data_IF_316204724886
#
_entry.id   IF_316204724886
#
_cell.length_a   1.000
_cell.length_b   1.000
_cell.length_c   1.000
_cell.angle_alpha   90.00
_cell.angle_beta   90.00
_cell.angle_gamma   90.00
#
_symmetry.space_group_name_H-M   'P 1'
#
loop_
_entity.id
_entity.type
_entity.pdbx_description
1 polymer ?
#
# COMPACT_ATOMS: atom_id res chain seq x y z
N UNK A 1 78.97 -46.25 -9.67
CA UNK A 1 77.77 -45.87 -10.29
C UNK A 1 76.99 -45.03 -9.46
N UNK A 2 77.07 -43.76 -10.39
CA UNK A 2 76.12 -42.72 -9.66
C UNK A 2 74.81 -43.03 -10.29
N UNK A 3 73.53 -43.10 -9.10
CA UNK A 3 72.49 -42.89 -9.68
C UNK A 3 71.95 -41.24 -9.23
N UNK A 4 71.14 -40.49 -9.78
CA UNK A 4 70.87 -39.32 -10.12
C UNK A 4 69.46 -39.39 -10.38
N UNK A 5 68.66 -38.61 -9.38
CA UNK A 5 67.61 -39.23 -9.02
C UNK A 5 67.17 -37.71 -9.54
N UNK A 6 66.13 -37.34 -10.58
CA UNK A 6 65.46 -36.61 -11.16
C UNK A 6 64.42 -36.19 -9.99
N UNK A 7 64.00 -34.48 -9.40
CA UNK A 7 63.05 -34.60 -9.06
C UNK A 7 62.40 -33.41 -9.64
N UNK A 8 60.85 -33.99 -10.26
CA UNK A 8 60.05 -33.10 -11.35
C UNK A 8 58.87 -32.82 -9.91
N UNK A 9 59.15 -30.99 -9.77
CA UNK A 9 58.23 -30.12 -9.35
C UNK A 9 57.18 -29.73 -10.30
N UNK A 10 56.00 -30.37 -9.85
CA UNK A 10 54.97 -29.81 -10.42
C UNK A 10 54.27 -28.69 -9.74
N UNK A 11 54.55 -27.69 -10.62
CA UNK A 11 54.06 -25.94 -10.49
C UNK A 11 52.66 -26.58 -10.57
N UNK A 12 51.94 -26.22 -9.30
CA UNK A 12 49.85 -25.99 -9.60
C UNK A 12 49.94 -24.90 -9.61
N UNK A 13 49.98 -24.24 -10.58
CA UNK A 13 48.94 -22.63 -10.48
C UNK A 13 47.89 -22.34 -10.05
N UNK A 14 47.41 -21.96 -9.20
CA UNK A 14 45.78 -22.06 -8.69
C UNK A 14 45.50 -20.51 -9.51
N UNK A 15 44.01 -20.58 -9.99
CA UNK A 15 43.45 -19.94 -10.64
C UNK A 15 42.44 -19.21 -9.91
N UNK A 16 42.61 -18.32 -8.61
CA UNK A 16 41.82 -17.82 -8.48
C UNK A 16 41.14 -16.95 -9.63
N UNK A 17 39.48 -17.27 -9.33
CA UNK A 17 38.35 -16.70 -9.99
C UNK A 17 37.61 -15.66 -9.00
N UNK A 18 37.94 -14.67 -9.36
CA UNK A 18 37.80 -13.53 -8.45
C UNK A 18 36.25 -12.87 -9.03
N UNK A 19 35.10 -13.62 -8.45
CA UNK A 19 34.12 -13.91 -8.46
C UNK A 19 33.53 -12.70 -7.71
N UNK A 20 33.74 -11.49 -8.20
CA UNK A 20 33.43 -9.97 -7.42
C UNK A 20 31.32 -10.16 -7.92
N UNK A 21 30.97 -10.93 -7.55
CA UNK A 21 29.30 -10.76 -7.49
C UNK A 21 28.90 -10.22 -6.54
N UNK A 22 29.34 -8.62 -6.78
CA UNK A 22 28.48 -7.49 -5.95
C UNK A 22 27.42 -8.46 -6.02
N UNK A 23 27.04 -8.83 -4.48
CA UNK A 23 25.85 -9.30 -3.84
C UNK A 23 24.41 -7.90 -4.41
N UNK A 24 24.11 -8.21 -5.52
CA UNK A 24 22.23 -7.25 -5.31
C UNK A 24 21.27 -7.20 -4.44
N UNK A 25 21.90 -8.52 -3.44
CA UNK A 25 21.03 -8.50 -1.84
C UNK A 25 20.82 -7.18 -0.96
N UNK A 26 22.66 -6.31 -1.32
CA UNK A 26 22.73 -5.35 -0.68
C UNK A 26 22.25 -3.96 -0.74
N UNK A 27 21.58 -3.42 -1.21
CA UNK A 27 21.12 -2.31 -1.78
C UNK A 27 20.28 -1.72 -0.80
N UNK A 28 21.04 -0.64 -0.10
CA UNK A 28 20.16 0.49 1.02
C UNK A 28 18.64 0.83 0.38
N UNK A 29 18.84 0.89 -0.87
CA UNK A 29 17.10 1.59 -1.30
C UNK A 29 16.88 0.11 -2.27
N UNK A 30 15.35 0.30 -2.71
CA UNK A 30 14.72 -0.39 -3.57
C UNK A 30 13.78 0.92 -4.19
N UNK A 31 13.05 0.47 -5.86
CA UNK A 31 12.00 0.93 -6.11
C UNK A 31 11.19 -0.05 -6.69
N UNK A 32 9.83 0.29 -6.22
CA UNK A 32 8.70 -0.72 -6.46
C UNK A 32 7.88 -0.22 -7.67
N UNK A 33 7.21 -1.38 -7.89
CA UNK A 33 5.97 -0.80 -8.70
C UNK A 33 4.71 -1.70 -8.26
N UNK A 34 3.29 -0.49 -7.45
CA UNK A 34 2.32 -1.23 -7.04
C UNK A 34 1.27 -0.88 -7.76
N UNK A 35 0.51 -2.06 -8.03
CA UNK A 35 -0.75 -2.24 -9.20
C UNK A 35 -2.02 -2.30 -8.09
N UNK A 36 -2.98 -1.15 -7.98
CA UNK A 36 -4.28 -1.21 -7.94
C UNK A 36 -5.09 -2.29 -8.75
N UNK A 37 -5.87 -2.98 -7.70
CA UNK A 37 -7.21 -3.56 -8.88
C UNK A 37 -8.35 -3.54 -8.11
N UNK A 38 -9.29 -3.15 -8.38
CA UNK A 38 -10.43 -3.13 -8.46
C UNK A 38 -11.17 -4.39 -8.63
N UNK A 39 -12.09 -4.96 -7.72
CA UNK A 39 -13.14 -6.05 -7.65
C UNK A 39 -14.13 -5.19 -7.57
N UNK A 40 -14.10 -3.88 -6.91
CA UNK A 40 -15.84 -3.51 -6.78
C UNK A 40 -16.16 -3.31 -7.98
N UNK A 41 -17.43 -4.15 -8.42
CA UNK A 41 -18.21 -4.22 -9.81
C UNK A 41 -19.50 -4.54 -9.35
N UNK A 42 -20.96 -4.02 -10.04
CA UNK A 42 -22.07 -4.47 -9.83
C UNK A 42 -22.36 -5.93 -9.41
N UNK A 43 -21.72 -7.17 -10.62
CA UNK A 43 -22.07 -8.27 -10.19
C UNK A 43 -20.94 -8.73 -8.75
N UNK A 44 -19.92 -7.90 -8.23
CA UNK A 44 -19.16 -8.75 -6.62
C UNK A 44 -19.91 -7.53 -5.77
N UNK A 45 -20.30 -6.76 -5.89
CA UNK A 45 -21.38 -5.90 -4.84
C UNK A 45 -22.48 -4.95 -5.24
N UNK A 46 -23.54 -5.67 -5.37
CA UNK A 46 -24.54 -5.18 -6.08
C UNK A 46 -25.75 -4.37 -5.38
N UNK A 47 -25.50 -4.62 -3.88
CA UNK A 47 -26.42 -3.88 -3.23
C UNK A 47 -26.14 -2.35 -3.25
N UNK A 48 -26.76 -1.26 -3.65
CA UNK A 48 -26.88 0.16 -4.29
C UNK A 48 -25.47 0.25 -4.59
N UNK A 49 -25.05 -0.55 -5.85
CA UNK A 49 -23.91 -0.03 -6.46
C UNK A 49 -24.07 1.34 -7.37
N UNK A 50 -23.52 2.33 -7.32
CA UNK A 50 -23.29 3.27 -7.67
C UNK A 50 -22.63 3.28 -9.33
N UNK A 51 -23.21 3.43 -10.29
CA UNK A 51 -23.09 3.72 -11.57
C UNK A 51 -21.50 4.67 -11.45
N UNK A 52 -21.52 5.33 -11.37
CA UNK A 52 -20.63 6.54 -11.18
C UNK A 52 -19.42 6.27 -10.56
N UNK A 53 -19.07 4.88 -9.78
CA UNK A 53 -17.94 4.34 -9.69
C UNK A 53 -16.66 4.50 -9.99
N UNK A 54 -15.70 4.70 -8.54
CA UNK A 54 -14.13 5.40 -9.57
C UNK A 54 -13.79 5.12 -7.78
N UNK A 55 -11.92 5.11 -7.86
CA UNK A 55 -11.26 5.49 -6.93
C UNK A 55 -10.82 6.60 -7.00
N UNK A 56 -10.55 7.41 -5.83
CA UNK A 56 -9.78 8.69 -5.77
C UNK A 56 -8.16 8.00 -6.13
N UNK A 57 -7.18 9.32 -6.42
CA UNK A 57 -5.72 9.44 -6.39
C UNK A 57 -5.23 8.66 -5.31
N UNK A 58 -4.50 7.70 -5.46
CA UNK A 58 -4.13 6.87 -4.17
C UNK A 58 -2.56 7.98 -3.56
N UNK A 59 -2.91 8.02 -2.18
CA UNK A 59 -1.84 8.88 -1.45
C UNK A 59 -1.62 8.38 -0.75
N UNK A 60 0.35 8.22 -0.45
CA UNK A 60 0.81 7.14 0.99
C UNK A 60 2.03 7.51 0.70
N UNK A 61 3.16 7.16 1.35
CA UNK A 61 4.07 7.57 1.89
C UNK A 61 5.39 6.34 1.77
N UNK A 62 6.66 6.17 1.74
CA UNK A 62 7.39 5.43 2.69
C UNK A 62 7.93 5.72 4.22
N UNK A 63 8.13 4.85 5.04
CA UNK A 63 8.36 5.08 6.26
C UNK A 63 8.87 4.22 7.22
N UNK A 64 9.31 4.95 8.57
CA UNK A 64 9.61 4.28 9.45
C UNK A 64 8.88 3.75 10.35
N UNK A 65 8.94 2.90 11.79
CA UNK A 65 8.06 2.85 12.70
C UNK A 65 6.89 3.69 13.24
N UNK A 66 7.12 4.74 12.74
CA UNK A 66 6.33 6.32 13.29
C UNK A 66 6.00 7.35 12.18
N UNK A 67 6.10 6.71 11.43
CA UNK A 67 5.26 7.39 10.07
C UNK A 67 3.96 6.73 9.53
N UNK A 68 3.29 6.22 10.24
CA UNK A 68 1.89 5.42 9.65
C UNK A 68 0.95 6.68 9.90
N UNK A 69 0.15 6.41 8.81
CA UNK A 69 -1.14 7.63 8.20
C UNK A 69 -2.56 7.23 8.96
N UNK A 70 -2.76 6.58 9.42
CA UNK A 70 -4.01 5.68 9.63
C UNK A 70 -3.93 4.68 10.43
N UNK A 71 -4.76 4.23 11.49
CA UNK A 71 -4.79 3.10 12.44
C UNK A 71 -5.96 2.95 12.67
N UNK A 72 -6.27 1.43 12.86
CA UNK A 72 -7.34 1.05 13.52
C UNK A 72 -8.02 0.97 14.98
N UNK A 73 -8.96 2.13 14.97
CA UNK A 73 -9.71 2.30 16.26
C UNK A 73 -9.07 3.67 16.86
N UNK A 74 -8.26 4.43 15.61
CA UNK A 74 -7.79 5.75 16.10
C UNK A 74 -8.73 6.43 15.37
N UNK A 75 -8.49 8.02 15.84
CA UNK A 75 -9.09 9.20 15.06
C UNK A 75 -8.80 9.38 13.48
N UNK A 76 -9.58 9.65 12.71
CA UNK A 76 -8.60 9.75 11.32
C UNK A 76 -7.84 11.43 11.57
N UNK A 77 -7.02 11.40 10.90
CA UNK A 77 -6.39 12.74 10.48
C UNK A 77 -7.47 14.02 10.08
N UNK A 78 -6.87 14.86 9.66
CA UNK A 78 -7.70 15.57 8.57
C UNK A 78 -7.65 15.42 7.41
N UNK A 79 -6.10 15.27 6.90
CA UNK A 79 -5.92 14.61 5.57
C UNK A 79 -6.35 13.21 5.11
N UNK A 80 -6.62 12.44 6.11
CA UNK A 80 -7.06 11.13 6.29
C UNK A 80 -9.25 11.49 5.88
N UNK A 81 -9.52 12.16 6.22
CA UNK A 81 -10.88 12.42 6.08
C UNK A 81 -11.15 13.79 4.88
N UNK A 82 -10.39 14.45 4.43
CA UNK A 82 -10.46 14.89 3.04
C UNK A 82 -10.14 13.69 2.12
N UNK A 83 -9.50 12.99 2.28
CA UNK A 83 -9.06 11.91 1.39
C UNK A 83 -10.14 10.85 1.21
N UNK A 84 -10.81 10.39 2.21
CA UNK A 84 -11.97 10.04 2.58
C UNK A 84 -13.77 10.15 2.08
N UNK A 85 -13.79 11.57 2.01
CA UNK A 85 -15.33 12.44 1.78
C UNK A 85 -15.37 12.95 0.34
N UNK A 86 -13.42 13.41 0.12
CA UNK A 86 -13.79 14.02 -1.32
C UNK A 86 -12.50 13.82 -2.48
N UNK A 87 -12.08 12.65 -1.71
CA UNK A 87 -10.70 12.33 -2.57
C UNK A 87 -9.65 13.00 -2.68
N UNK A 88 -9.44 14.02 -1.79
CA UNK A 88 -9.00 15.10 -2.37
C UNK A 88 -7.45 14.98 -1.46
N UNK A 89 -6.47 15.63 -1.87
CA UNK A 89 -4.97 14.71 -1.57
C UNK A 89 -3.87 16.06 -0.55
N UNK A 90 -4.94 17.13 -0.70
CA UNK A 90 -3.97 18.35 -0.12
C UNK A 90 -3.58 18.01 1.28
N UNK A 91 -4.24 18.46 1.79
CA UNK A 91 -4.31 17.87 3.58
C UNK A 91 -3.10 16.84 4.08
N UNK A 92 -3.40 15.58 3.36
CA UNK A 92 -2.84 14.83 3.62
C UNK A 92 -1.62 14.91 3.19
N UNK A 93 -1.03 15.18 1.89
CA UNK A 93 0.31 15.89 1.38
C UNK A 93 0.87 16.42 2.32
N UNK A 94 0.59 17.43 3.21
CA UNK A 94 0.81 18.44 3.97
C UNK A 94 1.55 17.84 5.33
N UNK A 95 0.64 16.36 5.81
CA UNK A 95 0.69 15.65 7.23
C UNK A 95 2.19 14.75 6.28
N UNK A 96 2.24 14.38 5.30
CA UNK A 96 3.47 13.67 4.61
C UNK A 96 4.71 14.47 4.55
N UNK A 97 4.50 15.49 4.21
CA UNK A 97 5.24 16.60 3.88
C UNK A 97 5.95 16.88 5.45
N UNK A 98 5.31 17.02 6.56
CA UNK A 98 5.71 17.25 8.37
C UNK A 98 6.20 16.19 8.39
N UNK A 99 5.95 14.67 8.18
CA UNK A 99 6.47 13.29 8.45
C UNK A 99 7.72 13.57 8.36
N UNK A 100 8.20 13.57 6.72
CA UNK A 100 9.28 13.70 6.13
C UNK A 100 10.59 14.47 6.96
N UNK A 101 9.88 15.57 6.65
CA UNK A 101 10.91 16.90 7.92
C UNK A 101 11.12 16.41 9.46
N UNK A 102 9.97 15.61 9.90
CA UNK A 102 10.60 14.60 11.35
C UNK A 102 11.32 13.61 11.35
N UNK A 103 11.56 13.08 10.34
CA UNK A 103 12.91 11.87 9.64
C UNK A 103 12.12 11.00 10.02
N UNK A 104 10.66 10.65 9.74
CA UNK A 104 9.37 9.47 9.87
C UNK A 104 9.07 8.78 8.13
N UNK A 105 9.59 9.42 7.49
CA UNK A 105 9.12 9.66 5.90
C UNK A 105 10.17 9.89 5.14
N UNK A 106 10.69 8.91 4.19
CA UNK A 106 11.50 9.10 2.79
C UNK A 106 10.66 9.75 2.29
N UNK A 107 9.72 9.21 1.28
CA UNK A 107 9.28 9.32 0.11
C UNK A 107 7.25 9.68 -0.17
N UNK A 108 6.70 10.77 -0.58
CA UNK A 108 5.36 10.37 -1.27
C UNK A 108 5.06 9.45 -1.96
N UNK A 109 3.91 8.32 -1.93
CA UNK A 109 3.31 7.81 -2.83
C UNK A 109 2.52 8.42 -3.20
N UNK A 110 2.26 9.03 -4.98
CA UNK A 110 1.36 9.91 -5.69
C UNK A 110 1.11 9.30 -6.75
N UNK A 111 -0.28 8.46 -6.17
CA UNK A 111 -0.80 7.89 -7.82
C UNK A 111 -2.40 8.30 -8.47
N UNK A 112 -2.61 8.12 -9.79
CA UNK A 112 -3.88 8.28 -10.31
C UNK A 112 -5.11 7.46 -9.59
N UNK A 113 -5.96 7.34 -9.63
CA UNK A 113 -7.17 6.79 -8.96
C UNK A 113 -7.54 6.08 -10.48
N UNK A 114 -8.66 4.95 -9.98
CA UNK A 114 -9.14 4.29 -10.59
C UNK A 114 -10.35 4.79 -11.36
N UNK A 115 -10.45 4.88 -12.80
CA UNK A 115 -11.29 5.65 -13.31
C UNK A 115 -12.77 4.65 -13.77
N UNK A 116 -14.22 4.80 -14.00
CA UNK A 116 -15.11 3.71 -14.30
C UNK A 116 -14.68 2.58 -15.48
N UNK A 117 -13.64 3.14 -16.02
CA UNK A 117 -13.16 2.44 -17.34
C UNK A 117 -12.29 1.50 -17.18
N UNK A 118 -11.82 1.65 -16.13
CA UNK A 118 -10.70 1.44 -15.24
C UNK A 118 -10.53 0.11 -14.73
N UNK A 119 -10.19 -1.32 -14.66
CA UNK A 119 -9.73 -2.15 -13.32
C UNK A 119 -8.60 -1.98 -12.66
N UNK A 120 -7.62 -1.56 -13.00
CA UNK A 120 -6.42 -1.19 -12.20
C UNK A 120 -5.84 0.40 -12.87
N UNK A 121 -4.63 0.70 -11.49
CA UNK A 121 -3.63 1.50 -11.76
C UNK A 121 -2.45 1.39 -11.07
N UNK A 122 -1.48 1.46 -12.05
CA UNK A 122 0.10 1.40 -11.43
C UNK A 122 0.64 2.65 -10.89
N UNK A 123 1.68 2.77 -9.70
CA UNK A 123 2.15 3.68 -9.22
C UNK A 123 3.48 3.08 -9.09
N UNK A 124 4.36 4.35 -8.69
CA UNK A 124 6.28 3.18 -8.43
C UNK A 124 6.02 4.19 -6.88
N UNK A 125 6.92 3.92 -6.65
CA UNK A 125 7.68 4.90 -5.27
C UNK A 125 9.09 4.01 -4.87
N UNK A 126 9.99 4.74 -4.52
CA UNK A 126 11.27 4.99 -3.55
C UNK A 126 10.65 4.32 -2.36
N UNK A 127 12.00 2.94 -1.86
CA UNK A 127 11.74 2.92 -0.49
C UNK A 127 13.23 2.89 -0.41
N UNK A 128 13.23 2.87 1.50
CA UNK A 128 15.13 2.54 1.92
C UNK A 128 14.82 1.63 3.24
N UNK A 129 16.26 1.01 3.44
CA UNK A 129 16.20 0.38 4.76
C UNK A 129 16.04 0.80 6.12
N UNK A 130 15.82 1.76 6.27
CA UNK A 130 15.79 2.81 7.60
C UNK A 130 14.46 3.50 7.29
N UNK A 131 13.50 2.85 6.14
CA UNK A 131 12.15 3.66 5.20
C UNK A 131 11.55 2.36 5.21
N UNK A 132 11.56 1.09 5.62
CA UNK A 132 11.54 -0.15 5.13
C UNK A 132 9.36 -0.57 5.39
N UNK A 133 8.76 0.73 5.39
CA UNK A 133 7.34 0.37 5.42
C UNK A 133 6.33 1.40 4.24
N UNK A 134 5.52 1.08 3.71
CA UNK A 134 4.59 1.69 2.90
C UNK A 134 3.58 1.32 3.36
N UNK A 135 2.30 2.87 3.66
CA UNK A 135 0.85 3.04 4.01
C UNK A 135 0.74 3.59 2.80
N UNK A 136 -0.78 3.82 1.87
CA UNK A 136 -1.69 4.44 1.18
C UNK A 136 -3.19 4.47 1.87
N UNK A 137 -3.61 5.40 1.09
CA UNK A 137 -5.11 5.18 1.33
C UNK A 137 -5.67 5.55 -0.15
N UNK A 138 -6.65 5.37 -0.99
CA UNK A 138 -7.71 5.67 -1.76
C UNK A 138 -9.01 5.52 -1.43
N UNK A 139 -10.02 6.91 -1.72
CA UNK A 139 -11.20 7.09 -2.04
C UNK A 139 -12.03 5.72 -2.02
N UNK A 140 -13.04 5.14 -1.54
CA UNK A 140 -14.46 4.25 -2.62
C UNK A 140 -15.35 5.65 -2.76
N UNK A 141 -14.97 5.84 -4.08
CA UNK A 141 -16.27 7.08 -5.01
C UNK A 141 -17.58 6.32 -5.12
N UNK A 142 -18.63 7.40 -5.25
CA UNK A 142 -19.35 7.55 -4.23
C UNK A 142 -19.36 6.80 -2.68
N UNK A 143 -18.88 7.56 -1.83
CA UNK A 143 -19.09 7.03 -0.48
C UNK A 143 -19.39 8.62 0.86
N UNK A 144 -20.03 7.95 1.66
CA UNK A 144 -19.60 9.10 2.41
C UNK A 144 -18.39 9.31 3.02
N UNK A 145 -17.78 8.29 3.46
CA UNK A 145 -15.86 8.11 4.12
C UNK A 145 -15.56 7.42 4.43
N UNK A 146 -15.68 6.45 2.82
CA UNK A 146 -15.34 5.14 3.21
C UNK A 146 -14.23 5.35 1.60
N UNK A 147 -12.66 4.89 2.76
CA UNK A 147 -11.43 4.48 2.17
C UNK A 147 -11.50 3.13 1.92
N UNK A 148 -10.06 2.80 1.18
CA UNK A 148 -9.25 1.27 1.24
C UNK A 148 -7.79 2.03 1.07
N UNK A 149 -6.96 0.80 1.81
CA UNK A 149 -6.02 1.55 1.83
C UNK A 149 -4.79 -0.03 2.69
N UNK A 150 -3.48 0.29 2.48
CA UNK A 150 -2.34 -0.48 3.57
C UNK A 150 -1.71 0.09 4.53
N UNK A 151 -2.13 -0.35 5.43
CA UNK A 151 -1.05 0.39 6.69
C UNK A 151 0.09 -0.10 7.34
N UNK A 152 1.51 0.24 7.14
CA UNK A 152 2.78 -0.45 7.58
C UNK A 152 3.30 -1.20 6.54
N UNK A 153 2.91 -2.05 5.77
CA UNK A 153 3.41 -3.04 5.58
C UNK A 153 4.62 -2.79 4.96
N UNK A 154 5.89 -4.06 5.44
CA UNK A 154 6.99 -3.90 5.57
C UNK A 154 7.73 -4.58 4.22
N UNK A 155 8.81 -4.06 3.16
CA UNK A 155 9.16 -4.48 2.39
C UNK A 155 10.45 -5.05 2.17
N UNK A 156 11.35 -4.73 3.53
CA UNK A 156 12.54 -4.95 3.83
C UNK A 156 12.32 -5.76 5.55
N UNK A 157 12.56 -7.01 5.26
CA UNK A 157 12.63 -8.42 6.01
C UNK A 157 13.96 -8.95 6.22
N UNK A 158 14.16 -9.36 7.36
CA UNK A 158 15.64 -10.03 7.58
C UNK A 158 16.87 -9.95 6.63
N UNK A 159 16.60 -8.73 6.48
CA UNK A 159 18.12 -8.19 5.64
C UNK A 159 17.46 -8.50 3.84
N UNK A 160 16.66 -8.76 3.28
CA UNK A 160 16.44 -8.81 2.43
C UNK A 160 14.90 -7.90 1.50
N UNK A 161 14.76 -7.35 0.61
CA UNK A 161 13.98 -6.90 -0.28
C UNK A 161 12.91 -7.75 -0.22
N UNK A 162 11.43 -7.71 -0.02
CA UNK A 162 10.26 -8.60 -0.64
C UNK A 162 10.71 -8.17 -2.39
N UNK A 163 10.63 -9.32 -2.93
CA UNK A 163 10.70 -9.69 -4.47
C UNK A 163 9.86 -9.02 -5.10
N UNK A 164 8.00 -10.05 -4.77
CA UNK A 164 7.25 -9.53 -5.35
C UNK A 164 5.88 -10.24 -4.06
N UNK A 165 4.92 -9.34 -3.59
CA UNK A 165 4.00 -9.46 -2.77
C UNK A 165 2.38 -8.87 -3.65
N UNK A 166 1.51 -10.11 -3.22
CA UNK A 166 -0.09 -9.95 -3.09
C UNK A 166 -0.69 -9.64 -2.04
N UNK A 167 -1.64 -8.67 -1.51
CA UNK A 167 -2.17 -8.17 -0.61
C UNK A 167 -3.46 -7.72 -1.34
N UNK A 168 -4.59 -8.32 0.04
CA UNK A 168 -5.76 -8.10 -0.11
C UNK A 168 -6.51 -7.02 0.78
N UNK A 169 -7.32 -5.84 0.09
CA UNK A 169 -7.05 -4.33 1.24
C UNK A 169 -8.66 -4.66 1.92
N UNK A 170 -8.80 -4.09 3.08
CA UNK A 170 -9.94 -4.05 3.22
C UNK A 170 -10.44 -2.54 3.22
N UNK A 171 -11.90 -2.38 3.40
CA UNK A 171 -12.46 -1.03 3.07
C UNK A 171 -12.59 -0.66 4.49
N UNK A 172 -12.53 0.33 4.81
CA UNK A 172 -12.67 1.20 6.15
C UNK A 172 -13.28 2.28 5.90
N UNK A 173 -14.05 2.29 7.77
CA UNK A 173 -15.15 4.28 7.65
C UNK A 173 -14.35 4.82 8.40
N UNK A 174 -14.16 6.47 7.99
CA UNK A 174 -13.28 6.88 8.60
C UNK A 174 -13.96 7.58 9.67
N UNK A 175 -15.24 7.32 10.07
CA UNK A 175 -15.69 8.15 11.57
C UNK A 175 -15.73 9.40 11.08
N UNK A 176 -16.20 10.04 9.93
CA UNK A 176 -15.99 11.24 9.96
C UNK A 176 -17.96 11.70 9.56
N UNK A 177 -18.38 11.08 8.57
CA UNK A 177 -19.40 10.90 7.71
C UNK A 177 -20.68 9.90 8.01
N UNK A 178 -22.28 10.16 8.76
CA UNK A 178 -23.07 8.68 8.85
C UNK A 178 -23.69 8.49 8.26
N UNK A 179 -23.10 8.61 6.63
CA UNK A 179 -24.13 8.39 5.33
C UNK A 179 -24.12 6.48 5.64
N UNK A 180 -25.12 5.88 5.26
CA UNK A 180 -25.35 4.97 5.15
C UNK A 180 -25.35 4.13 3.95
N UNK A 181 -25.21 4.77 2.55
CA UNK A 181 -25.14 4.29 1.54
C UNK A 181 -24.38 4.83 0.71
N UNK A 182 -23.82 4.66 -0.62
CA UNK A 182 -23.06 4.96 -1.40
C UNK A 182 -22.91 6.66 -1.73
N UNK A 183 -24.77 6.51 -2.06
CA UNK A 183 -25.46 8.51 -2.64
C UNK A 183 -25.49 9.10 -1.60
N UNK A 184 -25.74 8.73 -0.36
CA UNK A 184 -25.71 9.28 0.98
C UNK A 184 -26.23 11.05 1.15
N UNK A 185 -26.29 11.52 1.07
CA UNK A 185 -26.15 13.18 1.60
C UNK A 185 -25.05 13.21 2.81
N UNK A 186 -24.00 13.98 2.67
CA UNK A 186 -23.50 14.89 3.91
C UNK A 186 -24.11 14.45 5.19
N UNK A 187 -23.86 13.73 5.91
CA UNK A 187 -24.13 13.96 7.49
C UNK A 187 -23.29 13.54 8.27
N UNK A 188 -22.76 15.07 8.95
CA UNK A 188 -21.10 15.24 9.73
C UNK A 188 -21.62 14.76 11.04
N UNK A 189 -20.48 13.49 11.32
CA UNK A 189 -20.40 12.43 13.05
C UNK A 189 -19.53 13.66 13.53
N UNK A 190 -20.52 14.52 14.68
CA UNK A 190 -20.05 14.98 15.77
C UNK A 190 -20.41 14.54 17.38
N UNK A 191 -19.47 14.76 18.18
CA UNK A 191 -17.77 14.04 18.20
C UNK A 191 -17.49 12.45 17.08
N UNK A 192 -16.33 13.12 16.64
CA UNK A 192 -15.83 12.31 15.07
C UNK A 192 -15.83 10.73 16.10
N UNK A 193 -16.06 9.61 15.28
CA UNK A 193 -15.77 8.62 16.15
C UNK A 193 -14.25 8.08 14.95
N UNK A 194 -13.89 6.55 15.57
CA UNK A 194 -12.77 6.04 15.13
C UNK A 194 -12.74 5.46 13.95
N UNK A 195 -11.50 5.18 13.32
CA UNK A 195 -11.60 4.32 12.04
C UNK A 195 -11.96 2.94 12.11
N UNK A 196 -12.91 2.39 11.74
CA UNK A 196 -13.16 1.05 11.51
C UNK A 196 -13.18 0.45 10.62
N UNK A 197 -13.29 -0.96 10.28
CA UNK A 197 -13.64 -1.97 9.22
C UNK A 197 -15.16 -1.35 8.82
N UNK A 198 -15.61 -1.51 7.67
CA UNK A 198 -16.61 -0.94 7.48
C UNK A 198 -17.67 -1.88 7.05
N UNK A 199 -18.63 -2.24 7.97
CA UNK A 199 -20.03 -2.90 7.82
C UNK A 199 -21.07 -2.10 8.30
N UNK A 200 -21.77 -2.90 7.37
CA UNK A 200 -22.94 -2.12 7.30
C UNK A 200 -24.48 -3.02 7.26
N UNK A 201 -25.66 -2.51 7.16
CA UNK A 201 -26.61 -3.66 7.13
C UNK A 201 -26.70 -3.54 5.69
N UNK A 202 -27.59 -5.09 4.99
CA UNK A 202 -27.29 -5.57 3.87
C UNK A 202 -28.28 -5.00 3.56
N UNK A 203 -29.23 -4.24 3.21
CA UNK A 203 -29.50 -3.47 2.62
C UNK A 203 -28.99 -2.18 2.26
N UNK A 204 -27.99 -1.96 3.01
CA UNK A 204 -27.13 -0.50 2.62
C UNK A 204 -26.25 -0.53 1.56
N UNK A 205 -24.74 -2.26 1.64
CA UNK A 205 -23.74 -2.40 1.26
C UNK A 205 -24.07 -3.87 1.09
N UNK A 206 -22.66 -4.34 0.81
CA UNK A 206 -22.47 -5.80 0.31
C UNK A 206 -21.34 -5.81 1.74
N UNK A 207 -20.63 -4.97 2.64
CA UNK A 207 -19.71 -4.76 3.65
C UNK A 207 -19.95 -5.77 4.80
N UNK A 208 -19.29 -6.62 5.32
CA UNK A 208 -18.83 -7.01 6.45
C UNK A 208 -17.25 -6.73 6.84
N UNK A 209 -16.77 -6.44 8.19
CA UNK A 209 -15.59 -5.96 8.40
C UNK A 209 -14.79 -5.84 7.16
N UNK A 210 -14.99 -4.76 6.31
CA UNK A 210 -14.07 -4.37 5.26
C UNK A 210 -14.18 -5.43 4.23
N UNK A 211 -14.49 -6.00 4.16
CA UNK A 211 -15.00 -7.28 2.78
C UNK A 211 -16.44 -7.87 2.82
N UNK A 212 -16.17 -8.28 1.40
CA UNK A 212 -17.70 -8.62 0.94
C UNK A 212 -18.29 -9.58 2.32
N UNK A 213 -19.60 -9.68 2.60
CA UNK A 213 -19.93 -10.35 3.62
C UNK A 213 -20.07 -11.86 3.36
N UNK A 214 -20.60 -12.23 2.16
CA UNK A 214 -20.98 -13.44 1.38
C UNK A 214 -19.53 -14.65 1.41
N UNK A 215 -18.83 -13.83 0.35
CA UNK A 215 -17.55 -14.74 -0.41
C UNK A 215 -16.25 -14.11 0.23
N UNK A 216 -16.02 -13.14 1.09
CA UNK A 216 -14.61 -12.33 1.71
C UNK A 216 -13.94 -11.96 0.56
N UNK A 217 -14.46 -11.42 -0.57
CA UNK A 217 -13.79 -10.85 -1.74
C UNK A 217 -13.69 -9.07 -1.06
N UNK A 218 -12.45 -8.78 -1.15
CA UNK A 218 -11.56 -7.60 -1.08
C UNK A 218 -12.24 -6.70 -2.19
N UNK A 219 -12.56 -5.28 -1.50
CA UNK A 219 -13.00 -3.89 -2.76
C UNK A 219 -12.10 -3.99 -3.65
N UNK A 220 -10.68 -3.99 -3.37
CA UNK A 220 -9.57 -4.10 -4.03
C UNK A 220 -8.27 -4.83 -3.44
N UNK A 221 -7.53 -5.34 -4.59
CA UNK A 221 -6.09 -6.29 -4.54
C UNK A 221 -5.43 -5.18 -4.78
N UNK A 222 -4.02 -5.56 -4.34
CA UNK A 222 -2.56 -5.23 -4.66
C UNK A 222 -1.84 -6.38 -4.81
N UNK A 223 -0.68 -6.01 -6.21
CA UNK A 223 0.66 -6.34 -6.15
C UNK A 223 1.99 -5.29 -6.24
N UNK A 224 2.79 -5.87 -5.03
CA UNK A 224 3.84 -4.81 -4.76
C UNK A 224 5.01 -5.64 -5.40
N UNK A 225 6.06 -5.25 -6.76
CA UNK A 225 6.62 -5.97 -7.50
C UNK A 225 8.05 -4.79 -7.01
N UNK A 226 9.09 -5.73 -6.57
CA UNK A 226 10.64 -4.96 -6.76
C UNK A 226 10.92 -4.71 -8.39
N UNK A 227 11.43 -3.45 -9.04
CA UNK A 227 12.12 -3.10 -10.27
C UNK A 227 13.61 -2.90 -10.29
N UNK A 228 14.41 -2.76 -9.04
CA UNK A 228 15.44 -3.45 -9.07
C UNK A 228 16.40 -3.62 -7.80
#
# INVERSE_FOLDING_TARGET
MKKTILAIILSSTLFGCNDNKADVSNSETATYELTLNSNWSANNFSTNFPSNRHFSGVIGLTHNAHGGIFELGELASAGIVEVAETGTKTVLTAEINNLQNLGKSLSTIDGSGITVEQQSITVTFDISQDYPYISFVTMLAPSPDWFTGLNSYQLFVDGKWVESVDVSLNTYDAGSDGGLIFTSADDPITPPDVITLLTSDRANTDFEKGIHYLNSLPVTTITIKRLN
#
